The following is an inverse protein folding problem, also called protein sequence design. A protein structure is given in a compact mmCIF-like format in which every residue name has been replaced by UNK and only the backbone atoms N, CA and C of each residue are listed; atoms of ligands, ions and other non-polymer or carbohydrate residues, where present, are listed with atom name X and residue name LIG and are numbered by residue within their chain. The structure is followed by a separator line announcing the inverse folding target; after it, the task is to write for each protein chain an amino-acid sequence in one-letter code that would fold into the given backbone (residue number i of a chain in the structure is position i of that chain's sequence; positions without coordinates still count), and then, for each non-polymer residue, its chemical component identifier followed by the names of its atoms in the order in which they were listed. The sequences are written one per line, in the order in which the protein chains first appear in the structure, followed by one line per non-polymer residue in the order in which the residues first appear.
data_IF_957633359146
#
_entry.id   IF_957633359146
#
_cell.length_a   1.000
_cell.length_b   1.000
_cell.length_c   1.000
_cell.angle_alpha   90.00
_cell.angle_beta   90.00
_cell.angle_gamma   90.00
#
_symmetry.space_group_name_H-M   'P 1'
#
loop_
_entity.id
_entity.type
_entity.pdbx_description
1 polymer ?
#
# COMPACT_ATOMS: atom_id res chain seq x y z
N UNK A 1 14.95 -15.02 -4.72
CA UNK A 1 13.86 -15.35 -3.68
C UNK A 1 12.69 -16.12 -4.02
N UNK A 2 12.89 -17.45 -3.64
CA UNK A 2 11.72 -18.11 -4.14
C UNK A 2 10.19 -17.85 -3.69
N UNK A 3 9.19 -17.89 -4.65
CA UNK A 3 7.87 -17.50 -4.22
C UNK A 3 6.83 -18.84 -5.63
N UNK A 4 5.81 -18.88 -4.68
CA UNK A 4 5.29 -20.43 -5.58
C UNK A 4 3.76 -19.07 -5.63
N UNK A 5 3.24 -19.60 -7.05
CA UNK A 5 1.81 -18.80 -7.23
C UNK A 5 0.80 -19.71 -7.66
N UNK A 6 -0.57 -19.68 -7.64
CA UNK A 6 -1.90 -20.28 -8.26
C UNK A 6 -2.66 -19.36 -9.26
N UNK A 7 -3.09 -19.91 -9.94
CA UNK A 7 -4.08 -19.34 -10.96
C UNK A 7 -5.25 -19.77 -10.84
N UNK A 8 -6.39 -18.96 -10.41
CA UNK A 8 -7.84 -19.20 -10.38
C UNK A 8 -8.76 -18.15 -11.56
N UNK A 9 -9.69 -19.08 -11.73
CA UNK A 9 -11.11 -17.99 -12.58
C UNK A 9 -10.37 -17.92 -14.15
N UNK A 10 -10.51 -17.39 -14.84
CA UNK A 10 -10.37 -16.34 -16.23
C UNK A 10 -10.83 -14.61 -15.79
N UNK A 11 -9.16 -14.55 -16.73
CA UNK A 11 -8.87 -12.94 -16.50
C UNK A 11 -10.60 -12.14 -16.59
N UNK A 12 -10.97 -10.75 -15.59
CA UNK A 12 -11.23 -9.77 -16.26
C UNK A 12 -10.80 -9.64 -17.74
N UNK A 13 -11.54 -8.56 -18.60
CA UNK A 13 -11.39 -7.59 -19.45
C UNK A 13 -10.29 -6.34 -18.91
N UNK A 14 -10.00 -6.10 -18.02
CA UNK A 14 -8.75 -5.57 -17.26
C UNK A 14 -7.65 -5.91 -16.78
N UNK A 15 -7.51 -7.30 -17.14
CA UNK A 15 -6.58 -8.02 -16.80
C UNK A 15 -6.68 -8.93 -15.34
N UNK A 16 -5.98 -10.04 -15.05
CA UNK A 16 -6.09 -10.71 -13.98
C UNK A 16 -5.75 -9.60 -12.27
N UNK A 17 -6.47 -10.34 -11.11
CA UNK A 17 -6.34 -10.06 -9.82
C UNK A 17 -4.81 -10.48 -9.45
N UNK A 18 -3.95 -9.66 -8.47
CA UNK A 18 -2.88 -10.47 -7.73
C UNK A 18 -3.14 -10.34 -6.41
N UNK A 19 -3.07 -11.45 -5.34
CA UNK A 19 -3.13 -11.70 -3.99
C UNK A 19 -1.85 -11.81 -3.60
N UNK A 20 -0.92 -11.23 -2.95
CA UNK A 20 0.14 -11.56 -2.09
C UNK A 20 -0.19 -11.63 -0.93
N UNK A 21 0.34 -12.86 -0.66
CA UNK A 21 0.16 -13.87 0.61
C UNK A 21 1.51 -14.10 1.39
N UNK A 22 1.56 -13.10 2.47
CA UNK A 22 2.93 -13.09 3.03
C UNK A 22 3.05 -14.14 4.36
N UNK A 23 3.60 -15.11 4.72
CA UNK A 23 4.03 -16.40 5.75
C UNK A 23 4.23 -15.33 7.07
N UNK A 24 4.13 -16.78 7.85
CA UNK A 24 4.19 -15.80 9.26
C UNK A 24 5.48 -16.62 9.95
N UNK A 25 6.07 -16.47 10.99
CA UNK A 25 7.25 -17.15 11.21
C UNK A 25 8.41 -15.79 11.37
N UNK A 26 9.53 -15.92 11.46
CA UNK A 26 10.90 -15.28 12.00
C UNK A 26 11.16 -15.48 12.84
N UNK A 27 12.58 -15.15 12.99
CA UNK A 27 13.24 -15.36 14.17
C UNK A 27 13.46 -17.10 14.14
N UNK A 28 13.28 -17.47 13.88
CA UNK A 28 13.07 -19.37 13.64
C UNK A 28 14.28 -19.97 13.00
N UNK A 29 14.79 -21.01 12.74
CA UNK A 29 15.38 -22.04 11.74
C UNK A 29 14.73 -21.97 10.16
N UNK A 30 15.54 -21.89 9.30
CA UNK A 30 15.30 -22.01 7.92
C UNK A 30 13.50 -23.02 7.54
N UNK A 31 13.87 -24.30 8.18
CA UNK A 31 13.40 -25.50 8.10
C UNK A 31 11.50 -24.81 8.48
N UNK A 32 11.68 -24.15 9.71
CA UNK A 32 10.20 -23.87 10.31
C UNK A 32 9.87 -22.35 9.26
N UNK A 33 10.55 -21.36 8.91
CA UNK A 33 10.21 -20.66 7.91
C UNK A 33 9.71 -21.12 6.49
N UNK A 34 10.06 -22.14 5.89
CA UNK A 34 9.49 -22.97 4.80
C UNK A 34 8.50 -23.68 5.03
N UNK A 35 8.39 -24.11 6.11
CA UNK A 35 7.14 -24.81 6.57
C UNK A 35 5.95 -23.32 6.73
N UNK A 36 6.09 -22.37 7.04
CA UNK A 36 5.28 -21.66 7.20
C UNK A 36 4.95 -20.96 5.92
N UNK A 37 5.54 -20.84 4.99
CA UNK A 37 5.71 -20.61 3.60
C UNK A 37 4.89 -21.54 2.71
N UNK A 38 4.90 -22.90 2.91
CA UNK A 38 4.79 -24.14 2.07
C UNK A 38 3.12 -23.95 2.74
N UNK A 39 2.36 -23.78 3.76
CA UNK A 39 1.14 -23.37 4.76
C UNK A 39 0.52 -22.24 3.85
N UNK A 40 0.87 -20.96 3.56
CA UNK A 40 0.90 -20.14 3.09
C UNK A 40 0.50 -20.49 1.86
N UNK A 41 1.13 -21.13 0.56
CA UNK A 41 0.76 -21.32 -0.66
C UNK A 41 -0.42 -21.50 -1.35
N UNK A 42 -1.58 -22.43 -0.03
CA UNK A 42 -2.48 -22.75 -0.56
C UNK A 42 -3.63 -22.10 0.75
N UNK A 43 -3.32 -21.27 1.35
CA UNK A 43 -4.08 -20.90 2.70
C UNK A 43 -5.40 -20.39 2.34
N UNK A 44 -4.99 -19.35 1.18
CA UNK A 44 -6.12 -19.07 0.70
C UNK A 44 -6.88 -19.30 -0.83
N UNK A 45 -7.78 -18.70 -0.98
CA UNK A 45 -8.79 -19.49 -2.61
C UNK A 45 -9.32 -18.23 -3.09
N UNK A 46 -8.66 -17.33 -3.94
CA UNK A 46 -9.65 -16.57 -4.80
C UNK A 46 -10.72 -17.15 -5.82
N UNK A 47 -11.60 -15.79 -6.30
CA UNK A 47 -12.42 -16.99 -7.30
C UNK A 47 -12.14 -16.08 -8.57
N UNK A 48 -11.06 -15.41 -8.35
CA UNK A 48 -10.12 -14.99 -9.75
C UNK A 48 -8.63 -14.52 -9.28
N UNK A 49 -8.07 -15.14 -10.04
CA UNK A 49 -6.48 -14.19 -10.55
C UNK A 49 -5.54 -15.17 -10.03
N UNK A 50 -3.83 -14.38 -9.68
CA UNK A 50 -3.04 -14.98 -9.22
C UNK A 50 -3.24 -14.94 -7.49
N UNK A 51 -2.87 -15.97 -6.87
CA UNK A 51 -2.60 -16.15 -5.24
C UNK A 51 -1.05 -16.41 -5.44
N UNK A 52 -0.47 -15.39 -5.11
CA UNK A 52 1.49 -15.50 -5.22
C UNK A 52 1.72 -15.14 -3.38
N UNK A 53 2.32 -16.43 -2.88
CA UNK A 53 3.15 -16.80 -2.27
C UNK A 53 4.43 -16.34 -1.75
N UNK A 54 5.30 -15.41 -1.60
CA UNK A 54 6.77 -15.31 -1.84
C UNK A 54 7.21 -15.91 -0.18
N UNK A 55 8.52 -16.60 -0.46
CA UNK A 55 9.05 -16.33 0.85
C UNK A 55 10.71 -15.70 1.52
N UNK A 56 9.84 -15.14 2.26
CA UNK A 56 10.90 -13.59 2.70
C UNK A 56 12.33 -14.08 2.72
N UNK A 57 13.59 -13.43 2.12
CA UNK A 57 14.62 -13.15 1.96
C UNK A 57 15.52 -13.99 3.77
N UNK A 58 15.27 -13.75 4.11
CA UNK A 58 15.59 -13.40 5.56
C UNK A 58 14.94 -14.59 6.62
N UNK A 59 15.28 -14.46 7.66
CA UNK A 59 14.79 -15.63 8.91
C UNK A 59 14.32 -14.67 9.90
N UNK A 60 14.93 -13.50 9.70
CA UNK A 60 14.98 -12.34 11.08
C UNK A 60 13.44 -12.42 11.48
N UNK A 61 13.83 -11.43 12.91
CA UNK A 61 12.10 -11.69 13.30
C UNK A 61 11.60 -10.32 12.71
N UNK A 62 12.22 -9.90 11.93
CA UNK A 62 11.72 -8.23 11.00
C UNK A 62 11.30 -8.59 9.34
N UNK A 63 11.42 -9.85 9.31
CA UNK A 63 11.86 -10.53 7.57
C UNK A 63 10.76 -9.89 6.40
N UNK A 64 9.68 -9.08 7.12
CA UNK A 64 8.75 -8.47 5.74
C UNK A 64 9.31 -7.17 6.08
N UNK A 65 9.98 -6.12 6.80
CA UNK A 65 9.96 -5.27 7.01
C UNK A 65 11.75 -4.66 6.92
N UNK A 66 12.73 -5.23 6.21
CA UNK A 66 13.75 -5.14 5.75
C UNK A 66 13.63 -4.29 4.33
N UNK A 67 14.65 -3.53 4.30
CA UNK A 67 14.48 -2.33 3.07
C UNK A 67 15.30 -3.03 1.87
N UNK A 68 15.20 -4.73 1.74
CA UNK A 68 15.04 -4.54 0.42
C UNK A 68 13.79 -5.20 0.04
N UNK A 69 12.78 -5.20 0.80
CA UNK A 69 11.51 -5.95 0.92
C UNK A 69 10.32 -5.14 -0.13
N UNK A 70 10.61 -4.09 -0.46
CA UNK A 70 9.73 -2.85 -0.92
C UNK A 70 10.31 -3.26 -2.62
N UNK A 71 11.75 -3.04 -2.60
CA UNK A 71 11.86 -3.16 -4.09
C UNK A 71 11.65 -4.53 -4.65
N UNK A 72 11.61 -5.51 -3.65
CA UNK A 72 11.25 -6.80 -4.40
C UNK A 72 10.20 -6.88 -4.72
N UNK A 73 9.16 -5.90 -3.83
CA UNK A 73 7.13 -6.57 -4.29
C UNK A 73 7.24 -5.50 -5.69
N UNK A 74 7.74 -4.23 -5.81
CA UNK A 74 7.79 -3.33 -6.77
C UNK A 74 8.12 -4.47 -8.05
N UNK A 75 9.19 -4.84 -8.07
CA UNK A 75 9.67 -6.30 -9.25
C UNK A 75 8.78 -7.23 -9.61
N UNK A 76 8.06 -7.35 -8.08
CA UNK A 76 7.38 -8.79 -8.39
C UNK A 76 6.03 -8.53 -9.17
N UNK A 77 5.44 -7.19 -8.45
CA UNK A 77 4.39 -7.09 -9.26
C UNK A 77 4.30 -6.21 -11.00
N UNK A 78 5.26 -5.60 -11.04
CA UNK A 78 5.80 -5.18 -12.47
C UNK A 78 6.04 -6.61 -13.15
N UNK A 79 6.97 -7.80 -12.96
CA UNK A 79 6.73 -9.16 -13.69
C UNK A 79 5.46 -9.57 -13.87
N UNK A 80 4.60 -9.59 -12.96
CA UNK A 80 2.86 -10.30 -12.97
C UNK A 80 2.14 -9.36 -14.04
N UNK A 81 2.62 -7.97 -13.90
CA UNK A 81 1.69 -7.16 -14.92
C UNK A 81 2.16 -7.39 -16.28
N UNK A 82 3.61 -7.10 -16.59
CA UNK A 82 4.06 -7.46 -18.20
C UNK A 82 3.71 -8.97 -18.63
N UNK A 83 4.16 -9.81 -17.76
CA UNK A 83 4.36 -10.95 -18.21
C UNK A 83 3.30 -12.01 -17.64
N UNK A 84 2.04 -11.60 -17.38
CA UNK A 84 0.46 -12.54 -16.74
C UNK A 84 -0.92 -11.66 -17.19
N UNK A 85 -0.34 -10.49 -17.31
CA UNK A 85 -1.74 -9.50 -17.61
C UNK A 85 -2.31 -9.63 -16.59
N UNK A 86 -1.42 -9.13 -15.21
CA UNK A 86 -2.20 -8.82 -14.04
C UNK A 86 -2.76 -6.98 -14.24
N UNK A 87 -3.59 -6.99 -13.75
CA UNK A 87 -3.98 -4.98 -13.15
C UNK A 87 -3.88 -4.73 -12.46
N UNK A 88 -2.77 -3.70 -12.35
CA UNK A 88 -1.97 -2.89 -11.51
C UNK A 88 -3.11 -2.20 -10.25
N UNK A 89 -4.18 -2.18 -11.45
CA UNK A 89 -5.33 -1.59 -10.26
C UNK A 89 -6.06 -2.80 -8.75
N UNK A 90 -5.65 -4.03 -9.12
CA UNK A 90 -5.90 -4.98 -8.65
C UNK A 90 -5.01 -5.62 -8.27
N UNK A 91 -4.46 -5.13 -7.14
CA UNK A 91 -3.03 -5.81 -6.46
C UNK A 91 -3.57 -5.97 -5.02
N UNK A 92 -3.48 -6.66 -4.28
CA UNK A 92 -3.87 -7.15 -2.56
C UNK A 92 -2.57 -7.42 -1.81
N UNK A 93 -2.13 -6.82 -1.08
CA UNK A 93 -1.66 -7.49 -0.16
C UNK A 93 -1.82 -8.26 1.24
N UNK A 94 -2.02 -9.05 1.49
CA UNK A 94 -2.16 -10.16 2.88
C UNK A 94 -1.00 -10.64 3.82
N UNK A 95 -1.48 -10.98 4.55
CA UNK A 95 -0.32 -11.62 5.65
C UNK A 95 -0.83 -12.54 7.04
N UNK A 96 -0.20 -13.46 7.60
CA UNK A 96 -0.52 -14.32 8.86
C UNK A 96 0.61 -14.43 9.80
N UNK A 97 0.07 -13.45 10.96
CA UNK A 97 1.39 -13.50 12.05
C UNK A 97 2.48 -13.14 11.81
N UNK A 98 3.47 -13.04 11.51
CA UNK A 98 4.53 -12.10 10.97
C UNK A 98 4.46 -11.39 9.57
N UNK A 99 3.66 -12.13 8.86
CA UNK A 99 2.89 -12.14 7.77
C UNK A 99 2.13 -10.65 7.86
N UNK A 100 1.67 -10.87 8.75
CA UNK A 100 0.62 -9.73 9.52
C UNK A 100 1.26 -8.70 9.97
N UNK A 101 2.41 -8.58 10.77
CA UNK A 101 3.45 -7.88 10.82
C UNK A 101 3.63 -7.25 9.65
N UNK A 102 4.06 -7.34 8.83
CA UNK A 102 4.84 -7.39 7.59
C UNK A 102 3.54 -6.42 6.62
N UNK A 103 2.05 -7.18 6.70
CA UNK A 103 1.07 -6.26 6.58
C UNK A 103 0.99 -4.91 7.08
N UNK A 104 1.07 -5.16 7.85
CA UNK A 104 0.94 -3.73 8.78
C UNK A 104 2.29 -2.12 8.28
N UNK A 105 2.94 -3.20 7.96
CA UNK A 105 4.63 -2.41 7.59
C UNK A 105 4.44 -2.04 5.81
N UNK A 106 4.04 -2.83 5.27
CA UNK A 106 3.95 -2.47 3.39
C UNK A 106 2.55 -1.95 3.55
N UNK A 107 1.68 -1.93 3.74
CA UNK A 107 0.74 -1.58 3.45
C UNK A 107 0.34 0.29 3.58
N UNK A 108 1.08 0.84 4.34
CA UNK A 108 1.40 1.79 4.74
C UNK A 108 2.62 2.70 3.65
N UNK A 109 3.43 1.57 3.64
CA UNK A 109 4.87 2.03 2.92
C UNK A 109 4.68 2.12 1.50
N UNK A 110 3.77 1.26 1.12
CA UNK A 110 3.44 0.97 -0.64
C UNK A 110 2.16 1.45 -0.86
N UNK A 111 1.46 1.94 0.02
CA UNK A 111 0.05 2.03 -0.32
C UNK A 111 -0.54 2.56 -1.88
N UNK A 112 0.41 3.26 -2.50
CA UNK A 112 0.36 3.82 -3.90
C UNK A 112 0.47 2.49 -4.81
N UNK A 113 0.63 1.26 -4.46
CA UNK A 113 0.82 -0.20 -5.03
C UNK A 113 -0.62 -1.14 -4.73
N UNK A 114 -1.51 -0.83 -3.79
CA UNK A 114 -2.61 -2.14 -3.31
C UNK A 114 -3.72 -1.03 -3.61
N UNK A 115 -4.46 -2.08 -4.00
CA UNK A 115 -6.16 -1.92 -3.84
C UNK A 115 -6.52 -2.37 -3.21
N UNK A 116 -6.36 -3.11 -2.23
CA UNK A 116 -6.85 -3.03 -0.93
C UNK A 116 -5.12 -4.31 -0.01
N UNK A 117 -5.47 -4.27 1.64
CA UNK A 117 -4.63 -4.80 2.56
C UNK A 117 -5.45 -5.64 3.05
N UNK A 118 -5.05 -6.64 4.08
CA UNK A 118 -5.33 -7.39 5.06
C UNK A 118 -4.46 -8.05 5.48
N UNK A 119 -4.64 -7.38 7.22
CA UNK A 119 -3.61 -8.24 7.82
C UNK A 119 -4.21 -8.74 9.11
N UNK A 120 -3.55 -10.42 9.41
CA UNK A 120 -4.05 -11.73 9.78
C UNK A 120 -2.96 -11.87 11.15
N UNK A 121 -3.10 -11.82 11.99
CA UNK A 121 -3.25 -12.28 13.38
C UNK A 121 -1.47 -11.68 13.79
N UNK A 122 -1.14 -10.13 13.05
CA UNK A 122 -0.32 -9.34 13.13
C UNK A 122 0.00 -8.47 14.26
N UNK A 123 0.90 -8.10 14.44
CA UNK A 123 1.20 -6.43 15.22
C UNK A 123 1.95 -5.44 14.25
N UNK A 124 1.42 -4.40 14.64
CA UNK A 124 1.78 -3.50 14.04
C UNK A 124 3.32 -2.81 14.60
N UNK A 125 3.98 -3.10 15.61
CA UNK A 125 5.02 -2.74 15.86
C UNK A 125 4.56 -0.81 15.86
N UNK A 126 5.77 -0.22 15.55
CA UNK A 126 5.81 1.19 15.37
C UNK A 126 4.93 1.77 14.13
N UNK A 127 4.57 0.98 13.53
CA UNK A 127 3.78 1.21 12.28
C UNK A 127 2.45 2.60 12.13
N UNK A 128 2.28 3.36 11.27
CA UNK A 128 0.95 4.55 11.36
C UNK A 128 0.86 4.72 10.27
N UNK A 129 -0.56 4.85 10.45
CA UNK A 129 -2.00 4.76 9.42
C UNK A 129 -1.52 5.83 8.63
N UNK A 130 -0.79 6.54 8.86
CA UNK A 130 -1.43 8.15 8.52
C UNK A 130 -1.38 7.85 6.30
N UNK A 131 -0.88 6.89 5.85
CA UNK A 131 -0.44 6.40 4.60
C UNK A 131 -2.00 5.43 4.18
N UNK A 132 -2.41 5.44 5.65
CA UNK A 132 -3.64 4.35 5.00
C UNK A 132 -4.96 5.13 4.58
N UNK A 133 -4.79 6.73 4.18
CA UNK A 133 -5.66 7.78 3.79
C UNK A 133 -6.73 7.40 2.42
N UNK A 134 -6.17 6.69 1.23
CA UNK A 134 -7.09 6.17 0.25
C UNK A 134 -6.73 4.39 0.23
N UNK A 135 -6.29 3.98 1.32
CA UNK A 135 -6.21 2.30 1.00
C UNK A 135 -7.01 1.97 1.81
N UNK A 136 -7.76 1.17 1.51
CA UNK A 136 -8.62 -0.40 1.97
C UNK A 136 -7.89 -1.18 2.72
N UNK A 137 -7.74 -0.89 4.29
CA UNK A 137 -7.59 -1.80 5.06
C UNK A 137 -8.35 -3.00 6.51
N UNK A 138 -7.99 -3.86 5.94
CA UNK A 138 -8.70 -5.01 7.09
C UNK A 138 -7.98 -5.53 7.91
N UNK A 139 -8.53 -5.30 9.41
CA UNK A 139 -7.79 -6.13 10.38
C UNK A 139 -8.43 -7.18 11.01
N UNK A 140 -7.83 -8.27 11.28
CA UNK A 140 -8.17 -9.39 11.46
C UNK A 140 -7.42 -10.42 12.74
N UNK A 141 -8.34 -10.34 14.00
CA UNK A 141 -7.12 -11.02 15.02
C UNK A 141 -7.97 -11.97 15.83
N UNK A 142 -7.68 -13.35 16.29
CA UNK A 142 -8.39 -13.96 17.50
C UNK A 142 -8.22 -13.54 18.44
N UNK A 143 -9.19 -13.44 19.31
CA UNK A 143 -10.03 -12.98 21.01
C UNK A 143 -8.36 -13.16 21.52
N UNK A 144 -8.23 -14.70 21.81
CA UNK A 144 -7.72 -15.18 22.59
C UNK A 144 -6.20 -15.12 21.96
N UNK A 145 -5.67 -14.24 21.37
CA UNK A 145 -4.65 -13.99 20.84
C UNK A 145 -3.72 -13.32 21.48
N UNK A 146 -3.30 -13.60 22.77
CA UNK A 146 -2.59 -12.69 23.56
C UNK A 146 -1.13 -12.16 23.64
N UNK A 147 -0.59 -13.53 23.11
CA UNK A 147 0.90 -13.01 22.61
C UNK A 147 1.12 -11.72 22.23
N UNK A 148 2.34 -10.73 23.15
CA UNK A 148 2.19 -9.40 22.57
C UNK A 148 1.08 -8.62 22.53
N UNK A 149 -0.02 -9.29 23.30
CA UNK A 149 -1.05 -7.87 23.47
C UNK A 149 -2.06 -7.83 22.25
N UNK A 150 -1.80 -8.52 21.14
CA UNK A 150 -1.66 -8.45 19.30
C UNK A 150 -3.34 -8.44 19.28
N UNK A 151 -3.87 -9.17 20.29
CA UNK A 151 -5.56 -8.96 20.31
C UNK A 151 -5.89 -7.69 20.25
N UNK A 152 -5.74 -6.80 21.91
CA UNK A 152 -5.82 -5.63 22.76
C UNK A 152 -5.30 -4.39 21.05
N UNK A 153 -4.54 -4.95 20.34
CA UNK A 153 -3.54 -4.04 20.37
C UNK A 153 -4.66 -3.70 18.39
N UNK A 154 -4.88 -5.00 18.03
CA UNK A 154 -5.60 -5.01 16.79
C UNK A 154 -7.34 -4.67 16.63
N UNK A 155 -7.43 -4.34 18.02
CA UNK A 155 -8.67 -3.76 18.66
C UNK A 155 -8.99 -2.31 18.47
N UNK A 156 -7.37 -1.91 19.62
CA UNK A 156 -7.33 -0.44 19.24
C UNK A 156 -6.86 0.21 17.97
N UNK A 157 -5.99 -0.45 17.14
CA UNK A 157 -5.88 -0.05 15.60
C UNK A 157 -7.15 0.36 14.23
N UNK A 158 -7.93 -0.71 15.01
CA UNK A 158 -9.23 -0.46 14.51
C UNK A 158 -10.24 0.58 15.09
N UNK A 159 -10.10 1.14 16.16
CA UNK A 159 -10.78 1.54 17.30
C UNK A 159 -10.10 3.71 16.53
N UNK A 160 -8.66 3.05 16.54
CA UNK A 160 -8.34 4.30 15.61
C UNK A 160 -8.31 5.12 14.45
N UNK A 161 -8.73 3.78 13.56
CA UNK A 161 -8.98 3.61 12.10
C UNK A 161 -10.74 4.41 11.78
N UNK A 162 -11.62 4.30 13.12
CA UNK A 162 -12.67 4.21 13.12
C UNK A 162 -13.09 5.97 13.71
N UNK A 163 -11.87 6.19 14.75
CA UNK A 163 -11.68 7.85 14.31
C UNK A 163 -11.56 8.42 13.47
N UNK A 164 -10.51 8.03 12.46
CA UNK A 164 -9.56 8.79 11.30
C UNK A 164 -10.86 8.58 10.56
N UNK A 165 -11.59 7.68 10.08
CA UNK A 165 -12.49 7.77 8.98
C UNK A 165 -13.42 8.53 9.21
N UNK A 166 -14.34 8.93 10.91
CA UNK A 166 -14.72 9.72 11.38
C UNK A 166 -15.05 11.23 11.14
N UNK A 167 -13.81 11.47 11.05
CA UNK A 167 -12.88 13.06 11.03
C UNK A 167 -12.42 13.00 9.39
N UNK A 168 -12.50 12.11 8.65
CA UNK A 168 -12.09 12.26 7.02
C UNK A 168 -13.29 11.28 6.21
N UNK A 169 -14.75 11.62 5.91
CA UNK A 169 -15.70 11.16 5.36
C UNK A 169 -14.82 10.54 4.00
N UNK A 170 -15.27 9.16 3.94
CA UNK A 170 -14.87 8.64 2.63
C UNK A 170 -13.47 7.94 2.40
N UNK A 171 -12.66 8.38 3.46
CA UNK A 171 -11.09 8.12 3.87
C UNK A 171 -11.07 7.19 4.87
N UNK A 172 -9.86 6.40 4.93
CA UNK A 172 -9.30 4.97 5.76
C UNK A 172 -10.23 4.21 6.06
N UNK A 173 -10.83 3.79 4.66
CA UNK A 173 -11.45 2.52 4.71
C UNK A 173 -11.37 1.50 5.23
N UNK A 174 -12.28 0.96 5.89
CA UNK A 174 -11.36 -0.01 7.14
C UNK A 174 -12.29 -1.04 7.47
N UNK A 175 -12.09 -2.47 8.10
CA UNK A 175 -12.90 -3.01 9.04
C UNK A 175 -12.13 -4.00 9.39
N UNK A 176 -12.50 -4.21 10.77
CA UNK A 176 -11.92 -4.73 11.81
C UNK A 176 -12.62 -6.00 12.31
N UNK A 177 -12.17 -7.37 12.31
CA UNK A 177 -13.14 -8.23 13.21
C UNK A 177 -11.50 -8.78 14.26
N UNK A 178 -12.23 -9.18 15.51
CA UNK A 178 -11.70 -10.18 16.58
C UNK A 178 -12.63 -11.37 16.67
N UNK A 179 -11.84 -11.93 16.59
CA UNK A 179 -12.66 -13.68 16.74
C UNK A 179 -12.65 -14.33 18.13
N UNK A 180 -13.83 -13.80 18.80
CA UNK A 180 -13.41 -13.85 20.72
C UNK A 180 -12.94 -15.60 21.05
N UNK A 181 -13.51 -16.21 20.62
CA UNK A 181 -13.12 -17.71 20.57
C UNK A 181 -11.55 -18.13 20.07
N UNK A 182 -10.91 -17.89 19.27
CA UNK A 182 -9.98 -18.14 18.55
C UNK A 182 -8.84 -17.67 18.94
N UNK A 183 -7.34 -18.43 19.32
CA UNK A 183 -6.15 -18.40 19.38
C UNK A 183 -5.76 -17.24 18.37
N UNK A 184 -4.44 -17.80 17.96
CA UNK A 184 -3.45 -17.24 17.00
C UNK A 184 -3.82 -17.78 15.45
N UNK A 185 -4.31 -18.97 15.48
CA UNK A 185 -4.84 -19.45 14.75
C UNK A 185 -6.37 -19.27 14.27
N UNK A 186 -6.44 -18.27 13.44
CA UNK A 186 -8.29 -18.64 13.15
C UNK A 186 -9.57 -19.65 13.05
N UNK A 187 -8.62 -20.24 12.70
CA UNK A 187 -9.22 -21.92 11.50
C UNK A 187 -9.85 -21.20 10.21
N UNK A 188 -9.40 -20.42 9.14
CA UNK A 188 -9.52 -19.99 7.91
C UNK A 188 -10.82 -19.02 8.43
N UNK A 189 -11.42 -18.76 9.15
CA UNK A 189 -12.57 -17.22 9.59
C UNK A 189 -12.42 -16.15 8.96
N UNK A 190 -10.54 -15.73 8.47
CA UNK A 190 -10.28 -14.97 8.40
C UNK A 190 -9.98 -14.44 6.79
N UNK A 191 -10.10 -16.02 5.71
CA UNK A 191 -10.54 -15.74 4.70
C UNK A 191 -11.52 -14.81 4.09
N UNK A 192 -12.12 -14.47 4.72
CA UNK A 192 -13.30 -13.55 4.22
C UNK A 192 -12.54 -11.79 3.95
N UNK A 193 -11.65 -12.13 3.88
CA UNK A 193 -10.81 -10.64 4.09
C UNK A 193 -10.51 -10.98 2.37
N UNK A 194 -10.10 -12.09 1.25
CA UNK A 194 -10.30 -12.31 0.09
C UNK A 194 -11.02 -11.36 -0.36
N UNK A 195 -12.50 -11.91 -1.05
CA UNK A 195 -13.37 -11.50 -1.51
C UNK A 195 -13.77 -10.18 -0.78
N UNK A 196 -13.32 -9.71 0.35
CA UNK A 196 -13.43 -8.21 0.76
C UNK A 196 -12.19 -7.32 0.00
N UNK A 197 -11.13 -7.55 -0.06
CA UNK A 197 -9.92 -7.15 -0.49
C UNK A 197 -10.77 -6.84 -2.12
N UNK A 198 -11.13 -7.92 -3.03
CA UNK A 198 -11.51 -8.34 -4.07
C UNK A 198 -12.70 -7.17 -4.58
N UNK A 199 -13.22 -6.42 -3.48
CA UNK A 199 -14.43 -5.63 -3.92
C UNK A 199 -13.63 -4.57 -4.05
N UNK A 200 -12.56 -4.23 -4.09
CA UNK A 200 -11.82 -2.75 -4.03
C UNK A 200 -11.22 -2.69 -5.16
N UNK A 201 -10.74 -1.67 -5.62
CA UNK A 201 -9.58 -1.10 -7.12
C UNK A 201 -8.68 0.07 -6.07
N UNK A 202 -7.62 0.67 -6.95
CA UNK A 202 -6.88 1.34 -6.63
C UNK A 202 -6.81 2.63 -7.41
N UNK A 203 -7.41 3.58 -6.81
CA UNK A 203 -7.24 4.83 -7.39
C UNK A 203 -5.00 4.87 -7.79
N UNK A 204 -5.13 5.42 -8.77
CA UNK A 204 -3.98 6.11 -9.32
C UNK A 204 -4.04 7.57 -8.75
N UNK A 205 -4.48 8.28 -8.83
CA UNK A 205 -4.89 9.67 -8.78
C UNK A 205 -6.19 10.10 -7.48
N UNK A 206 -5.14 9.46 -6.44
CA UNK A 206 -6.22 10.50 -5.37
C UNK A 206 -6.29 11.59 -5.63
N UNK A 207 -7.60 12.33 -4.42
CA UNK A 207 -7.46 13.69 -4.78
C UNK A 207 -6.71 14.48 -3.37
N UNK A 208 -7.11 13.28 -2.47
CA UNK A 208 -5.95 13.63 -1.24
C UNK A 208 -4.79 12.72 -1.06
N UNK A 209 -3.35 13.08 -0.53
CA UNK A 209 -2.57 12.28 -0.36
C UNK A 209 -2.18 12.94 1.28
N UNK A 210 -2.07 11.96 2.32
CA UNK A 210 -1.13 12.09 3.36
C UNK A 210 0.07 10.98 3.13
N UNK A 211 1.67 11.83 3.10
CA UNK A 211 2.31 10.73 2.85
C UNK A 211 3.41 11.00 4.03
N UNK A 212 3.30 9.89 5.16
CA UNK A 212 4.48 9.72 6.77
C UNK A 212 5.43 9.09 5.59
N UNK A 213 6.40 9.65 5.67
CA UNK A 213 8.18 8.50 5.04
C UNK A 213 8.38 8.05 6.86
N UNK A 214 8.57 6.64 6.47
CA UNK A 214 8.72 5.64 7.65
C UNK A 214 10.38 5.26 7.68
N UNK A 215 10.94 4.81 8.69
CA UNK A 215 12.10 4.36 8.66
C UNK A 215 13.00 3.98 7.44
N UNK A 216 11.65 2.65 6.45
CA UNK A 216 12.45 2.44 5.15
C UNK A 216 11.20 3.92 4.63
N UNK A 217 12.19 4.47 3.78
CA UNK A 217 11.76 5.56 3.27
C UNK A 217 11.34 5.34 1.72
N UNK A 218 10.74 6.21 0.83
CA UNK A 218 10.30 5.55 -0.51
C UNK A 218 10.43 7.38 -1.54
N UNK A 219 10.77 7.26 -2.45
CA UNK A 219 10.99 8.72 -3.52
C UNK A 219 9.80 9.10 -3.65
N UNK A 220 8.68 7.98 -4.01
CA UNK A 220 7.35 8.35 -4.73
C UNK A 220 6.18 7.83 -3.79
N UNK A 221 5.09 8.33 -3.96
CA UNK A 221 3.72 8.32 -3.39
C UNK A 221 2.77 9.11 -4.34
N UNK A 222 2.06 8.17 -5.23
CA UNK A 222 1.28 8.46 -6.19
C UNK A 222 1.43 9.38 -6.84
N UNK A 223 1.19 10.47 -7.30
CA UNK A 223 1.58 11.92 -7.38
C UNK A 223 2.33 12.97 -6.57
N UNK A 224 3.18 12.59 -5.86
CA UNK A 224 4.16 13.04 -4.94
C UNK A 224 5.84 12.46 -5.58
N UNK A 225 6.39 13.11 -5.41
CA UNK A 225 8.02 12.76 -5.68
C UNK A 225 9.24 13.05 -4.65
N UNK A 226 9.89 12.58 -4.18
CA UNK A 226 10.85 13.31 -2.91
C UNK A 226 12.05 12.47 -3.34
N UNK A 227 12.51 13.93 -4.39
CA UNK A 227 14.23 13.44 -4.86
C UNK A 227 15.02 12.29 -3.26
N UNK A 228 15.07 13.54 -1.72
CA UNK A 228 15.84 13.25 -0.84
C UNK A 228 14.95 12.97 0.27
N UNK A 229 14.22 11.46 0.48
CA UNK A 229 12.98 11.35 1.33
C UNK A 229 14.17 11.14 3.23
N UNK A 230 13.59 11.52 3.99
CA UNK A 230 13.95 11.52 5.39
C UNK A 230 12.68 10.67 6.27
N UNK A 231 13.17 10.25 7.01
CA UNK A 231 12.22 9.30 7.91
C UNK A 231 11.62 10.75 8.74
N UNK A 232 10.39 10.20 8.59
CA UNK A 232 9.04 11.19 9.69
C UNK A 232 8.97 11.93 9.16
N UNK A 233 9.30 12.95 8.14
CA UNK A 233 8.52 13.51 6.68
C UNK A 233 6.97 13.49 6.65
N UNK A 234 6.06 14.20 6.81
CA UNK A 234 5.44 14.36 6.40
C UNK A 234 4.40 15.48 5.19
N UNK A 235 3.98 14.99 4.30
CA UNK A 235 3.42 15.75 3.12
C UNK A 235 2.34 15.38 3.01
N UNK A 236 1.26 16.50 2.82
CA UNK A 236 -0.44 16.40 2.74
C UNK A 236 -0.36 17.06 1.49
N UNK A 237 -1.31 16.72 0.57
CA UNK A 237 -1.32 17.45 -0.62
C UNK A 237 -3.09 16.67 -0.82
N UNK A 238 -3.87 18.34 -1.22
CA UNK A 238 -5.47 17.89 -1.66
C UNK A 238 -5.47 18.75 -3.43
N UNK A 239 -5.97 18.42 -3.92
CA UNK A 239 -6.85 18.88 -5.01
C UNK A 239 -7.99 19.13 -5.03
N UNK A 240 -8.50 20.22 -5.91
CA UNK A 240 -9.86 20.98 -5.84
C UNK A 240 -9.53 21.93 -6.91
N UNK A 241 -10.49 20.95 -8.06
CA UNK A 241 -10.03 21.24 -9.39
C UNK A 241 -8.74 21.67 -10.20
N UNK A 242 -8.34 22.77 -10.01
CA UNK A 242 -7.17 23.28 -10.94
C UNK A 242 -5.97 23.58 -9.79
N UNK A 243 -6.55 23.59 -8.44
CA UNK A 243 -5.65 24.18 -6.83
C UNK A 243 -5.16 22.99 -6.07
N UNK A 244 -3.93 22.79 -5.76
CA UNK A 244 -3.36 21.82 -5.21
C UNK A 244 -3.06 22.81 -3.98
N UNK A 245 -3.44 21.99 -3.19
CA UNK A 245 -2.78 22.06 -1.80
C UNK A 245 -1.78 21.81 -1.14
N UNK A 246 -0.36 22.16 -0.76
CA UNK A 246 0.57 21.49 -0.88
C UNK A 246 1.50 21.67 0.16
N UNK A 247 1.62 20.64 1.43
CA UNK A 247 1.72 21.24 2.56
C UNK A 247 2.92 20.50 3.07
N UNK A 248 3.88 20.51 4.02
CA UNK A 248 5.04 20.11 4.92
C UNK A 248 5.61 20.83 5.39
N UNK A 249 6.00 20.50 6.60
CA UNK A 249 6.67 20.94 7.80
C UNK A 249 8.43 21.36 7.78
N UNK A 250 9.11 19.90 6.72
CA UNK A 250 10.05 20.06 6.98
C UNK A 250 10.94 19.41 5.51
N UNK A 251 10.00 19.72 4.38
CA UNK A 251 10.13 18.94 3.38
C UNK A 251 10.37 20.25 2.35
N UNK A 252 11.69 20.46 2.05
CA UNK A 252 11.97 21.53 0.77
C UNK A 252 11.37 21.95 -0.18
N UNK A 253 11.67 20.41 -1.32
CA UNK A 253 10.62 20.49 -2.19
C UNK A 253 10.29 18.94 -2.78
N UNK A 254 9.28 19.60 -3.81
CA UNK A 254 8.33 18.07 -4.00
C UNK A 254 8.20 18.16 -5.54
N UNK A 255 8.27 17.18 -6.53
CA UNK A 255 8.06 17.01 -7.69
C UNK A 255 6.68 16.81 -7.51
N UNK A 256 5.42 16.95 -8.24
CA UNK A 256 4.79 17.01 -8.53
C UNK A 256 3.92 16.20 -9.78
N UNK A 257 3.96 14.94 -9.68
CA UNK A 257 3.86 14.09 -11.21
C UNK A 257 2.11 14.27 -11.26
N UNK A 258 2.10 14.87 -12.76
CA UNK A 258 0.81 15.57 -12.96
C UNK A 258 0.34 14.44 -14.16
N UNK A 259 -1.37 14.43 -14.73
CA UNK A 259 -1.76 13.58 -15.68
C UNK A 259 -2.90 14.40 -15.60
N UNK A 260 -3.57 14.16 -16.58
CA UNK A 260 -5.23 14.61 -16.99
C UNK A 260 -6.03 13.77 -16.24
N UNK A 261 -5.72 13.15 -15.89
CA UNK A 261 -6.45 12.14 -14.85
C UNK A 261 -6.68 12.48 -13.51
N UNK A 262 -5.82 13.62 -13.31
CA UNK A 262 -5.87 14.20 -12.31
C UNK A 262 -6.15 15.74 -11.91
N UNK A 263 -6.34 16.35 -12.92
CA UNK A 263 -6.98 17.83 -13.03
C UNK A 263 -6.41 18.45 -15.25
N UNK A 264 -6.82 19.18 -15.36
CA UNK A 264 -6.78 19.63 -16.89
C UNK A 264 -5.47 20.75 -17.02
N UNK A 265 -4.53 19.89 -17.67
CA UNK A 265 -3.52 20.26 -18.08
C UNK A 265 -3.49 21.38 -18.85
N UNK A 266 -4.63 22.01 -19.93
CA UNK A 266 -4.54 22.85 -20.73
C UNK A 266 -5.16 24.01 -19.59
N UNK A 267 -5.61 23.92 -18.65
CA UNK A 267 -5.66 25.29 -17.61
C UNK A 267 -4.46 25.82 -16.38
N UNK A 268 -4.50 26.91 -16.52
CA UNK A 268 -3.90 27.38 -14.98
C UNK A 268 -4.11 26.12 -14.01
N UNK A 269 -2.46 25.99 -13.31
CA UNK A 269 -2.97 25.23 -11.72
C UNK A 269 -1.95 26.57 -11.29
N UNK A 270 -2.95 25.96 -10.07
CA UNK A 270 -2.43 27.16 -8.82
C UNK A 270 -2.12 26.46 -7.44
N UNK A 271 -0.42 26.38 -6.91
CA UNK A 271 -0.44 25.48 -6.28
C UNK A 271 -0.13 26.33 -4.58
N UNK A 272 -0.49 26.36 -3.49
CA UNK A 272 -0.24 26.64 -2.18
C UNK A 272 0.06 25.81 -1.37
N UNK A 273 0.65 26.30 0.14
CA UNK A 273 0.66 26.02 0.74
C UNK A 273 -0.30 26.22 1.88
N UNK A 274 -0.53 25.60 3.52
CA UNK A 274 -2.00 25.98 4.38
C UNK A 274 -1.61 27.62 4.49
N UNK A 275 -0.90 28.47 4.64
CA UNK A 275 -0.94 29.72 4.54
C UNK A 275 -1.16 30.21 3.78
N UNK A 276 -1.56 29.84 2.73
CA UNK A 276 -2.19 30.60 1.55
C UNK A 276 -1.14 30.94 0.91
N UNK A 277 0.07 31.22 1.26
CA UNK A 277 1.18 31.56 -0.24
C UNK A 277 1.46 30.53 -1.37
N UNK A 278 1.26 31.34 -2.28
CA UNK A 278 1.05 31.24 -3.60
C UNK A 278 2.62 30.09 -4.08
N UNK A 279 2.87 28.96 -4.31
CA UNK A 279 3.80 28.32 -4.38
C UNK A 279 4.27 28.12 -6.35
N UNK A 280 2.89 28.06 -6.66
CA UNK A 280 3.23 28.17 -8.21
C UNK A 280 2.20 28.48 -8.97
N UNK A 281 1.73 28.96 -9.82
CA UNK A 281 0.53 29.63 -11.02
C UNK A 281 1.15 29.73 -12.13
N UNK A 282 0.70 28.78 -12.69
CA UNK A 282 1.00 28.41 -14.26
C UNK A 282 0.22 27.25 -15.41
N UNK A 283 0.53 27.01 -16.54
CA UNK A 283 0.45 26.43 -17.06
C UNK A 283 1.53 25.20 -17.17
N UNK A 284 1.63 23.85 -16.70
CA UNK A 284 2.29 22.75 -16.72
C UNK A 284 2.31 21.66 -18.20
N UNK A 285 3.21 22.06 -18.73
CA UNK A 285 3.23 21.73 -20.14
C UNK A 285 3.19 19.86 -20.12
N UNK A 286 2.95 18.83 -20.74
CA UNK A 286 2.66 17.77 -20.95
C UNK A 286 4.26 17.39 -21.12
N UNK A 287 4.79 16.48 -21.71
CA UNK A 287 6.36 16.15 -21.78
C UNK A 287 6.70 14.66 -21.83
N UNK A 288 7.17 14.31 -23.22
CA UNK A 288 7.66 12.97 -23.09
C UNK A 288 8.47 12.72 -22.21
N UNK A 289 9.67 13.33 -21.50
CA UNK A 289 10.47 13.11 -20.49
C UNK A 289 9.40 12.58 -18.98
N UNK A 290 8.42 13.15 -18.99
CA UNK A 290 7.73 12.96 -17.51
C UNK A 290 7.12 11.64 -17.86
N UNK A 291 6.79 10.99 -18.90
CA UNK A 291 6.44 9.62 -19.51
C UNK A 291 7.19 8.77 -19.05
N UNK A 292 7.96 9.13 -19.92
CA UNK A 292 9.66 8.20 -19.53
C UNK A 292 10.06 7.80 -18.25
N UNK A 293 10.03 9.08 -17.63
CA UNK A 293 10.52 8.89 -15.78
C UNK A 293 9.98 7.94 -15.37
N UNK A 294 8.26 8.51 -15.76
CA UNK A 294 7.42 7.97 -14.75
C UNK A 294 7.30 6.39 -14.81
N UNK A 295 7.30 5.76 -16.41
CA UNK A 295 7.11 4.24 -17.01
C UNK A 295 8.68 3.89 -16.58
N UNK A 296 9.74 4.32 -16.03
CA UNK A 296 11.07 3.82 -15.70
C UNK A 296 11.23 4.31 -14.12
N UNK A 297 10.28 4.46 -13.29
CA UNK A 297 10.46 4.71 -12.13
C UNK A 297 9.53 3.79 -11.60
N UNK A 298 8.19 2.93 -12.25
CA UNK A 298 7.31 2.06 -11.98
C UNK A 298 6.71 1.23 -13.52
N UNK A 299 6.73 -0.33 -13.74
CA UNK A 299 5.71 0.11 -14.76
C UNK A 299 4.44 -0.41 -14.44
N UNK A 300 3.84 0.96 -14.41
CA UNK A 300 1.89 0.85 -14.28
C UNK A 300 1.85 1.55 -15.34
N UNK A 301 0.95 1.32 -16.07
CA UNK A 301 0.56 2.32 -17.41
C UNK A 301 -0.84 3.11 -16.71
N UNK A 302 -1.47 2.90 -15.52
CA UNK A 302 -2.52 3.38 -15.25
C UNK A 302 -1.99 4.90 -13.71
N UNK A 303 -0.45 4.67 -13.71
CA UNK A 303 -0.29 5.79 -12.83
C UNK A 303 1.30 6.65 -13.62
N UNK A 304 0.94 6.77 -15.02
CA UNK A 304 2.27 7.30 -15.92
C UNK A 304 1.72 8.76 -15.53
N UNK A 305 2.85 9.48 -15.13
CA UNK A 305 2.22 11.48 -15.31
C UNK A 305 2.67 11.71 -16.65
N UNK A 306 2.51 12.57 -17.38
CA UNK A 306 2.53 13.29 -18.37
C UNK A 306 3.12 14.52 -18.39
N UNK A 307 2.95 15.39 -16.82
CA UNK A 307 3.75 16.41 -17.12
C UNK A 307 4.40 16.25 -15.48
N UNK A 308 5.89 16.87 -15.12
CA UNK A 308 6.39 17.10 -13.74
C UNK A 308 6.20 18.49 -13.05
N UNK A 309 6.12 18.74 -12.01
CA UNK A 309 6.04 20.59 -11.63
C UNK A 309 7.39 20.36 -10.52
N UNK A 310 8.34 20.83 -10.27
CA UNK A 310 9.18 21.09 -9.30
C UNK A 310 8.49 22.07 -8.34
N UNK A 311 8.16 22.12 -7.19
CA UNK A 311 7.74 23.34 -6.05
C UNK A 311 8.80 23.43 -4.97
N UNK A 312 9.42 24.14 -4.51
CA UNK A 312 9.60 24.53 -3.35
C UNK A 312 8.50 25.33 -2.47
N UNK A 313 8.65 24.30 -1.08
CA UNK A 313 7.40 24.20 -0.02
C UNK A 313 8.08 26.31 1.06
#
# INVERSE_FOLDING_TARGET
MPYAFLKYGEAPATGHSLYISMHGGGNAPAAVNDRQWKNQIRLYKPKEGYYLAPRAATNSWNLWHEGHIDPMFDTLIENFVALKGVDPNKVYITGYSAGGDGTYQLAPRMADRWAAAAMMAGHPNEARPDNLYNLPFFIQCGGKDAAYDRNKIAAQWGAKLDGLAKLNPGAYKHKTIIYPNYGHWMNGKDAVAIPWMASHTRDPWPKHILWHQDDITGKRFYWLYNEAPKKDQIISATIDGQKILLDSDNVPTITLRLSDKLLNLEKEITVTNKQGKELFKGLVPRSKKAIDHSIQQRFDPNSVATALLKVTL
#
